data_IF_909579728229
#
_entry.id   IF_909579728229
#
_cell.length_a   1.000
_cell.length_b   1.000
_cell.length_c   1.000
_cell.angle_alpha   90.00
_cell.angle_beta   90.00
_cell.angle_gamma   90.00
#
_symmetry.space_group_name_H-M   'P 1'
#
loop_
_entity.id
_entity.type
_entity.pdbx_description
1 polymer ?
#
# COMPACT_ATOMS: atom_id res chain seq x y z
N UNK A 1 -8.54 -32.55 69.65
CA UNK A 1 -8.33 -31.51 70.19
C UNK A 1 -7.23 -30.70 69.74
N UNK A 2 -7.60 -29.56 69.04
CA UNK A 2 -6.25 -28.33 68.74
C UNK A 2 -5.63 -28.66 67.24
N UNK A 3 -5.69 -28.08 66.21
CA UNK A 3 -5.47 -26.14 66.36
C UNK A 3 -5.74 -26.07 64.63
N UNK A 4 -6.34 -25.39 63.96
CA UNK A 4 -6.47 -24.44 62.83
C UNK A 4 -5.23 -24.06 62.79
N UNK A 5 -4.31 -23.56 61.63
CA UNK A 5 -3.76 -22.29 61.25
C UNK A 5 -3.86 -22.58 59.42
N UNK A 6 -4.63 -21.59 59.49
CA UNK A 6 -5.22 -20.71 58.23
C UNK A 6 -4.11 -19.33 57.72
N UNK A 7 -3.72 -19.26 57.20
CA UNK A 7 -3.41 -17.77 56.99
C UNK A 7 -1.67 -17.69 56.80
N UNK A 8 -1.17 -18.24 55.19
CA UNK A 8 -0.09 -17.37 54.33
C UNK A 8 -0.79 -16.59 53.61
N UNK A 9 -1.34 -15.53 54.33
CA UNK A 9 -1.60 -14.51 53.14
C UNK A 9 -1.21 -14.30 52.13
N UNK A 10 -1.45 -14.95 51.13
CA UNK A 10 -0.96 -14.25 49.29
C UNK A 10 -0.65 -12.88 49.81
N UNK A 11 0.41 -12.59 49.68
CA UNK A 11 1.08 -10.80 49.13
C UNK A 11 0.53 -10.32 47.85
N UNK A 12 -0.83 -9.64 47.77
CA UNK A 12 -1.32 -9.36 46.63
C UNK A 12 -0.83 -8.16 46.09
N UNK A 13 0.55 -7.19 46.70
CA UNK A 13 1.19 -6.50 46.22
C UNK A 13 2.64 -6.17 45.45
N UNK A 14 2.86 -7.50 44.81
CA UNK A 14 4.17 -7.99 44.45
C UNK A 14 3.85 -7.40 42.49
N UNK A 15 4.69 -5.99 42.65
CA UNK A 15 4.15 -5.73 40.75
C UNK A 15 4.76 -6.76 40.17
N UNK A 16 4.54 -6.80 38.61
CA UNK A 16 4.69 -7.74 38.03
C UNK A 16 6.32 -7.56 37.84
N UNK A 17 6.88 -8.03 38.45
CA UNK A 17 8.22 -8.47 37.58
C UNK A 17 8.71 -8.62 36.32
N UNK A 18 8.87 -7.81 35.39
CA UNK A 18 8.96 -8.34 34.27
C UNK A 18 10.86 -8.65 34.10
N UNK A 19 10.65 -9.81 34.08
CA UNK A 19 12.42 -10.49 33.47
C UNK A 19 13.01 -10.02 31.97
N UNK A 20 13.36 -9.23 32.00
CA UNK A 20 13.95 -8.31 30.58
C UNK A 20 14.39 -9.59 30.01
N UNK A 21 15.07 -10.49 30.29
CA UNK A 21 16.09 -11.70 29.73
C UNK A 21 15.11 -13.07 29.16
N UNK A 22 13.86 -12.78 29.38
CA UNK A 22 13.13 -13.70 29.00
C UNK A 22 12.33 -13.22 27.28
N UNK A 23 11.96 -12.27 27.10
CA UNK A 23 11.12 -11.79 26.31
C UNK A 23 12.10 -11.68 24.70
N UNK A 24 11.81 -11.94 23.81
CA UNK A 24 12.01 -11.67 22.64
C UNK A 24 11.33 -10.28 21.88
N UNK A 25 11.98 -10.02 21.09
CA UNK A 25 11.68 -8.46 19.82
C UNK A 25 10.72 -9.47 18.73
N UNK A 26 9.90 -9.15 18.91
CA UNK A 26 8.32 -9.40 17.89
C UNK A 26 8.46 -7.88 16.99
N UNK A 27 9.32 -7.93 15.84
CA UNK A 27 9.60 -7.05 15.08
C UNK A 27 8.63 -7.21 13.72
N UNK A 28 8.02 -8.51 13.49
CA UNK A 28 7.01 -8.15 12.48
C UNK A 28 6.23 -7.22 12.47
N UNK A 29 5.25 -6.89 12.97
CA UNK A 29 4.08 -5.50 12.92
C UNK A 29 5.08 -4.77 12.06
N UNK A 30 6.09 -4.13 12.70
CA UNK A 30 7.04 -3.29 12.14
C UNK A 30 7.37 -3.43 10.70
N UNK A 31 8.05 -4.55 10.53
CA UNK A 31 8.94 -5.20 9.75
C UNK A 31 7.39 -4.97 8.42
N UNK A 32 6.36 -5.91 8.41
CA UNK A 32 4.87 -5.55 7.61
C UNK A 32 4.49 -4.43 7.62
N UNK A 33 4.47 -3.15 8.39
CA UNK A 33 3.75 -2.22 8.14
C UNK A 33 4.82 -1.28 7.23
N UNK A 34 6.04 -1.48 7.33
CA UNK A 34 7.24 -0.81 6.27
C UNK A 34 7.30 -1.50 5.25
N UNK A 35 6.88 -3.10 4.95
CA UNK A 35 6.81 -3.28 3.25
C UNK A 35 5.75 -3.00 2.48
N UNK A 36 4.67 -2.25 3.80
CA UNK A 36 3.74 -1.59 2.73
C UNK A 36 3.95 -0.34 1.37
N UNK A 37 3.38 -0.43 0.06
CA UNK A 37 3.37 0.47 -0.32
C UNK A 37 2.77 1.98 0.61
N UNK A 38 3.47 3.14 -0.22
CA UNK A 38 3.19 4.51 0.25
C UNK A 38 1.91 4.62 0.47
N UNK A 39 0.85 4.46 -0.54
CA UNK A 39 -0.77 4.64 -0.59
C UNK A 39 -1.12 3.85 0.29
N UNK A 40 -0.22 2.23 1.25
CA UNK A 40 -1.32 1.40 1.85
C UNK A 40 -0.49 1.69 3.56
N UNK A 41 0.21 2.99 3.46
CA UNK A 41 0.79 3.37 5.16
C UNK A 41 -0.18 4.29 5.42
N UNK A 42 -0.39 4.42 6.64
CA UNK A 42 -1.62 5.26 7.42
C UNK A 42 -0.33 5.22 9.16
N UNK A 43 -0.24 6.33 9.43
CA UNK A 43 0.12 6.15 11.24
C UNK A 43 -0.87 6.58 11.91
N UNK A 44 -2.46 6.64 11.39
CA UNK A 44 -3.49 5.94 12.79
C UNK A 44 -4.70 5.53 11.83
N UNK A 45 -5.50 4.80 12.65
CA UNK A 45 -6.69 4.61 11.88
C UNK A 45 -7.65 5.49 11.56
N UNK A 46 -7.84 6.59 12.88
CA UNK A 46 -8.46 7.81 12.29
C UNK A 46 -7.92 8.35 10.68
N UNK A 47 -6.47 8.36 10.56
CA UNK A 47 -6.06 8.33 9.20
C UNK A 47 -6.59 7.66 7.94
N UNK A 48 -6.41 6.89 8.03
CA UNK A 48 -6.87 5.41 7.61
C UNK A 48 -8.37 5.76 7.32
N UNK A 49 -9.44 5.80 8.31
CA UNK A 49 -10.86 6.02 8.07
C UNK A 49 -10.87 7.19 6.97
N UNK A 50 -10.14 9.06 7.47
CA UNK A 50 -10.49 9.76 6.62
C UNK A 50 -10.11 9.91 5.10
N UNK A 51 -9.20 8.78 4.75
CA UNK A 51 -7.99 9.05 3.59
C UNK A 51 -9.04 7.78 2.40
N UNK A 52 -9.57 6.73 2.87
CA UNK A 52 -10.61 5.78 2.82
C UNK A 52 -11.95 6.32 2.37
N UNK A 53 -12.51 7.20 3.24
CA UNK A 53 -13.90 8.33 3.26
C UNK A 53 -13.56 8.95 2.03
N UNK A 54 -12.52 9.54 2.45
CA UNK A 54 -12.42 10.41 0.95
C UNK A 54 -12.01 10.03 -0.38
N UNK A 55 -11.00 8.90 -0.70
CA UNK A 55 -11.38 8.30 -1.64
C UNK A 55 -12.79 7.50 -2.04
N UNK A 56 -13.11 7.08 -1.40
CA UNK A 56 -14.88 6.68 -2.04
C UNK A 56 -16.10 7.94 -2.64
N UNK A 57 -15.55 9.58 -1.05
CA UNK A 57 -16.61 10.01 -2.00
C UNK A 57 -16.52 10.64 -3.33
N UNK A 58 -15.11 10.18 -3.78
CA UNK A 58 -14.33 10.92 -4.91
C UNK A 58 -14.74 9.96 -6.15
N UNK A 59 -14.77 8.70 -6.08
CA UNK A 59 -14.54 7.78 -6.62
C UNK A 59 -15.61 7.73 -7.36
N UNK A 60 -15.37 7.27 -9.04
CA UNK A 60 -15.98 7.43 -10.56
C UNK A 60 -15.58 6.04 -11.04
N UNK A 61 -16.15 5.59 -11.87
CA UNK A 61 -16.29 4.36 -12.33
C UNK A 61 -16.72 4.84 -14.27
N UNK A 62 -15.84 4.33 -14.93
CA UNK A 62 -15.99 4.58 -16.01
C UNK A 62 -15.50 3.40 -17.43
N UNK A 63 -15.56 3.02 -18.82
CA UNK A 63 -14.88 2.24 -19.41
C UNK A 63 -14.14 3.26 -19.88
N UNK A 64 -12.60 2.52 -20.62
CA UNK A 64 -11.45 3.86 -21.16
C UNK A 64 -11.20 2.79 -22.15
N UNK A 65 -10.93 2.88 -23.31
CA UNK A 65 -10.21 2.11 -24.11
C UNK A 65 -8.95 2.43 -23.96
N UNK A 66 -7.90 1.64 -23.15
CA UNK A 66 -7.09 1.15 -23.29
C UNK A 66 -5.92 2.20 -24.33
N UNK A 67 -6.36 1.37 -25.18
CA UNK A 67 -5.33 2.21 -26.30
C UNK A 67 -5.01 4.17 -26.81
N UNK A 68 -6.37 4.57 -25.53
CA UNK A 68 -6.58 6.03 -25.81
C UNK A 68 -5.75 6.57 -24.16
N UNK A 69 -5.12 5.55 -23.39
CA UNK A 69 -4.81 5.91 -22.17
C UNK A 69 -3.43 6.33 -22.80
N UNK A 70 -3.01 8.09 -22.25
CA UNK A 70 -1.71 8.34 -22.17
C UNK A 70 -0.97 7.90 -20.82
N UNK A 71 0.55 7.69 -21.06
CA UNK A 71 1.27 7.72 -20.06
C UNK A 71 2.46 8.98 -19.90
N UNK A 72 2.25 9.84 -18.77
CA UNK A 72 2.82 10.63 -18.82
C UNK A 72 4.15 10.29 -17.18
N UNK A 73 5.28 10.85 -17.32
CA UNK A 73 6.25 10.66 -16.43
C UNK A 73 6.68 12.38 -16.43
N UNK A 74 6.84 12.49 -15.25
CA UNK A 74 7.37 13.97 -14.97
C UNK A 74 9.01 13.69 -15.07
N UNK A 75 8.79 15.69 -15.36
CA UNK A 75 10.54 16.28 -15.85
C UNK A 75 10.95 16.99 -14.85
N UNK A 76 10.47 16.77 -13.63
CA UNK A 76 10.89 17.00 -12.68
C UNK A 76 11.13 16.46 -10.98
N UNK A 77 10.16 15.05 -11.40
CA UNK A 77 10.42 14.18 -10.51
C UNK A 77 10.74 12.86 -11.14
N UNK A 78 11.51 11.84 -10.98
CA UNK A 78 11.97 10.68 -12.04
C UNK A 78 10.64 9.74 -11.01
N UNK A 79 10.35 9.83 -10.08
CA UNK A 79 8.95 8.67 -9.57
C UNK A 79 8.10 8.96 -9.87
N UNK A 80 7.93 10.03 -10.48
CA UNK A 80 6.38 10.31 -10.64
C UNK A 80 6.21 9.94 -12.02
N UNK A 81 4.77 9.03 -12.19
CA UNK A 81 4.28 8.86 -13.25
C UNK A 81 2.31 9.23 -13.39
N UNK A 82 1.86 9.72 -14.43
CA UNK A 82 0.64 10.69 -14.21
C UNK A 82 -0.12 9.54 -15.31
N UNK A 83 -1.63 9.18 -15.54
CA UNK A 83 -2.14 9.00 -16.53
C UNK A 83 -3.17 9.90 -17.41
N UNK A 84 -3.07 10.24 -18.46
CA UNK A 84 -4.22 11.35 -19.14
C UNK A 84 -4.81 10.11 -19.78
N UNK A 85 -6.37 10.45 -19.11
CA UNK A 85 -7.03 9.87 -19.80
C UNK A 85 -8.79 10.44 -20.08
N UNK A 86 -9.18 9.93 -21.57
CA UNK A 86 -10.27 10.88 -22.32
C UNK A 86 -11.34 11.64 -21.49
N UNK A 87 -11.57 12.82 -21.78
CA UNK A 87 -12.72 13.09 -20.64
C UNK A 87 -12.09 13.03 -18.91
N UNK A 88 -10.68 12.90 -18.74
CA UNK A 88 -10.90 13.41 -17.25
C UNK A 88 -10.11 14.80 -17.11
N UNK A 89 -10.65 15.73 -16.75
CA UNK A 89 -10.22 16.97 -16.17
C UNK A 89 -9.11 17.23 -16.12
N UNK A 90 -7.78 16.40 -15.26
CA UNK A 90 -6.82 16.13 -14.44
C UNK A 90 -6.15 14.64 -14.84
N UNK A 91 -4.58 14.58 -15.40
CA UNK A 91 -3.89 13.93 -14.86
C UNK A 91 -3.95 12.92 -13.32
N UNK A 92 -4.07 11.72 -13.28
CA UNK A 92 -4.42 10.80 -12.40
C UNK A 92 -3.23 10.04 -12.32
N UNK A 93 -2.41 9.96 -10.90
CA UNK A 93 -1.63 9.12 -10.86
C UNK A 93 -2.31 7.74 -10.30
N UNK A 94 -1.85 6.57 -10.59
CA UNK A 94 -2.03 5.28 -10.37
C UNK A 94 -1.56 4.78 -8.85
N UNK A 95 -2.44 4.02 -8.22
CA UNK A 95 -1.93 3.33 -7.23
C UNK A 95 -0.84 2.57 -7.28
N UNK A 96 -0.82 1.93 -6.10
CA UNK A 96 0.28 0.48 -6.02
C UNK A 96 -0.40 -0.56 -6.84
N UNK A 97 -1.59 -0.65 -6.23
CA UNK A 97 -2.65 -1.65 -6.98
C UNK A 97 -2.46 -1.32 -8.42
N UNK A 98 -3.15 -0.54 -8.52
CA UNK A 98 -3.48 0.22 -10.30
C UNK A 98 -2.45 0.20 -11.11
N UNK A 99 -1.40 0.59 -10.74
CA UNK A 99 -0.18 0.17 -11.55
C UNK A 99 0.17 -1.21 -12.11
N UNK A 100 -0.06 -1.55 -10.83
CA UNK A 100 -0.07 -3.31 -11.21
C UNK A 100 -1.19 -4.19 -12.20
N UNK A 101 -2.18 -3.29 -12.07
CA UNK A 101 -3.07 -4.22 -13.10
C UNK A 101 -2.70 -3.09 -14.58
N UNK A 102 -2.25 -1.99 -14.44
CA UNK A 102 -2.20 -1.64 -15.84
C UNK A 102 -0.87 -2.26 -16.48
N UNK A 103 0.10 -2.69 -15.73
CA UNK A 103 1.07 -3.80 -16.27
C UNK A 103 0.67 -4.89 -16.56
N UNK A 104 0.55 -5.59 -15.70
CA UNK A 104 -0.51 -6.75 -16.12
C UNK A 104 -1.62 -6.73 -17.41
N UNK A 105 -2.08 -5.50 -17.49
CA UNK A 105 -3.05 -5.96 -18.86
C UNK A 105 -1.78 -5.54 -20.16
N UNK A 106 -0.64 -5.22 -20.06
CA UNK A 106 0.17 -4.94 -21.09
C UNK A 106 1.27 -6.14 -21.08
N UNK A 107 0.90 -7.17 -20.11
CA UNK A 107 1.96 -8.50 -20.27
C UNK A 107 3.09 -8.06 -19.26
N UNK A 108 3.65 -6.88 -18.32
CA UNK A 108 5.11 -6.63 -18.35
C UNK A 108 4.88 -6.76 -16.48
N UNK A 109 5.97 -7.23 -16.14
CA UNK A 109 6.34 -7.56 -14.52
C UNK A 109 6.32 -6.72 -13.54
N UNK A 110 5.07 -6.02 -13.05
CA UNK A 110 4.94 -4.57 -12.21
C UNK A 110 6.18 -4.47 -11.21
N UNK A 111 6.54 -5.46 -10.65
CA UNK A 111 7.71 -5.38 -9.54
C UNK A 111 8.94 -5.03 -10.82
N UNK A 112 8.97 -5.44 -11.76
CA UNK A 112 10.08 -4.91 -12.59
C UNK A 112 10.21 -3.09 -13.24
N UNK A 113 8.72 -3.32 -13.50
CA UNK A 113 8.76 -1.59 -14.04
C UNK A 113 8.59 -0.81 -13.03
N UNK A 114 8.34 -1.26 -11.43
CA UNK A 114 8.79 -0.08 -10.33
C UNK A 114 9.91 0.13 -9.96
N UNK A 115 10.66 -0.50 -10.22
CA UNK A 115 12.65 -0.58 -9.82
C UNK A 115 13.06 0.64 -11.14
N UNK A 116 12.14 1.27 -12.35
CA UNK A 116 13.00 1.71 -13.29
C UNK A 116 12.71 3.43 -12.88
N UNK A 117 13.12 4.14 -13.43
CA UNK A 117 12.38 5.52 -13.47
C UNK A 117 10.91 5.84 -14.46
N UNK A 118 10.85 6.55 -13.81
CA UNK A 118 9.08 7.24 -14.38
C UNK A 118 9.20 7.40 -15.89
N UNK A 119 9.90 7.95 -16.40
CA UNK A 119 10.44 7.94 -17.88
C UNK A 119 10.54 6.54 -18.62
N UNK A 120 11.32 5.70 -17.85
CA UNK A 120 11.25 4.12 -18.67
C UNK A 120 9.92 3.44 -18.04
N UNK A 121 9.81 3.56 -16.75
CA UNK A 121 8.00 2.35 -16.52
C UNK A 121 7.23 3.07 -17.80
N UNK A 122 7.15 4.19 -17.69
CA UNK A 122 6.27 5.19 -18.33
C UNK A 122 6.30 5.06 -20.23
N UNK A 123 7.40 4.75 -20.87
CA UNK A 123 7.29 4.01 -22.05
C UNK A 123 7.46 2.69 -22.51
N UNK A 124 7.69 2.00 -21.32
CA UNK A 124 6.92 0.68 -21.74
C UNK A 124 5.41 0.40 -21.78
N UNK A 125 4.65 1.11 -20.37
CA UNK A 125 3.27 1.47 -20.40
C UNK A 125 2.40 1.58 -21.53
N UNK A 126 2.84 2.83 -21.95
CA UNK A 126 2.70 3.59 -23.15
C UNK A 126 2.75 2.28 -24.81
N UNK A 127 3.88 2.03 -24.63
CA UNK A 127 4.20 0.73 -25.90
C UNK A 127 3.08 -0.14 -25.38
N UNK A 128 3.44 -0.52 -24.30
CA UNK A 128 1.99 -1.85 -24.53
C UNK A 128 0.36 -1.44 -24.57
N UNK A 129 0.12 -0.04 -24.03
CA UNK A 129 -1.01 0.20 -24.14
C UNK A 129 -1.60 0.16 -25.53
N UNK A 130 -0.53 0.88 -26.71
CA UNK A 130 -1.03 0.98 -27.98
C UNK A 130 -0.71 -0.27 -28.75
N UNK A 131 0.06 -1.32 -28.06
CA UNK A 131 0.76 -2.70 -29.05
C UNK A 131 -0.19 -3.47 -28.43
N UNK A 132 -0.91 -4.17 -27.33
CA UNK A 132 -1.24 -5.00 -26.76
C UNK A 132 -2.72 -4.98 -27.13
N UNK A 133 -3.31 -5.71 -28.36
CA UNK A 133 -4.86 -6.04 -27.41
C UNK A 133 -4.66 -7.01 -26.46
N UNK A 134 -5.56 -6.33 -25.63
CA UNK A 134 -6.00 -7.31 -24.08
C UNK A 134 -6.15 -8.88 -25.07
N UNK A 135 -5.22 -9.69 -24.14
CA UNK A 135 -5.75 -10.98 -24.08
C UNK A 135 -6.88 -11.49 -23.97
N UNK A 136 -7.98 -12.00 -24.72
CA UNK A 136 -9.26 -11.99 -24.69
C UNK A 136 -9.37 -13.85 -24.43
#
# INVERSE_FOLDING_TARGET
MNMQVLDARRDVSGGWKVDINRGERIGRVSSEWFSRPDDERYLSLAELGRTVRERTERSRTRVVESALIHVEASRTDPERLALILPGADKPIAPTHWSFGQLASQVGAPAAYLRQLPAALAGINLQYGLTAHRALS
#
